data_IF_822227770811
#
_entry.id   IF_822227770811
#
_cell.length_a   1.000
_cell.length_b   1.000
_cell.length_c   1.000
_cell.angle_alpha   90.00
_cell.angle_beta   90.00
_cell.angle_gamma   90.00
#
_symmetry.space_group_name_H-M   'P 1'
#
loop_
_entity.id
_entity.type
_entity.pdbx_description
1 polymer ?
#
# COMPACT_ATOMS: atom_id res chain seq x y z
N UNK A 1 -13.25 -20.89 -31.50
CA UNK A 1 -12.32 -19.60 -30.98
C UNK A 1 -11.48 -19.96 -31.84
N UNK A 2 -11.05 -19.46 -33.04
CA UNK A 2 -9.68 -19.60 -34.03
C UNK A 2 -8.47 -19.03 -33.35
N UNK A 3 -7.90 -20.34 -33.59
CA UNK A 3 -6.18 -19.83 -32.39
C UNK A 3 -5.96 -18.68 -33.18
N UNK A 4 -5.79 -18.09 -34.22
CA UNK A 4 -5.33 -16.99 -34.39
C UNK A 4 -6.07 -15.94 -33.94
N UNK A 5 -7.60 -15.81 -33.74
CA UNK A 5 -8.00 -14.58 -33.19
C UNK A 5 -7.43 -14.46 -31.21
N UNK A 6 -7.16 -15.59 -31.15
CA UNK A 6 -6.59 -15.77 -29.43
C UNK A 6 -5.32 -15.22 -29.55
N UNK A 7 -4.67 -15.42 -30.08
CA UNK A 7 -2.93 -15.24 -30.21
C UNK A 7 -3.05 -13.42 -30.95
N UNK A 8 -4.03 -13.23 -31.37
CA UNK A 8 -3.86 -11.38 -31.62
C UNK A 8 -4.46 -10.65 -30.58
N UNK A 9 -5.54 -11.30 -29.79
CA UNK A 9 -6.09 -11.01 -28.59
C UNK A 9 -4.63 -11.07 -27.59
N UNK A 10 -3.70 -11.48 -27.43
CA UNK A 10 -3.15 -11.98 -26.26
C UNK A 10 -1.59 -11.19 -26.87
N UNK A 11 -1.40 -10.87 -27.94
CA UNK A 11 -0.66 -9.45 -28.52
C UNK A 11 -1.24 -8.12 -27.96
N UNK A 12 -2.22 -7.93 -28.68
CA UNK A 12 -2.82 -6.62 -27.70
C UNK A 12 -2.90 -6.36 -26.30
N UNK A 13 -2.90 -7.66 -25.46
CA UNK A 13 -2.88 -7.53 -24.16
C UNK A 13 -1.67 -6.72 -23.42
N UNK A 14 -0.54 -7.76 -24.10
CA UNK A 14 0.99 -7.99 -23.66
C UNK A 14 1.40 -5.96 -24.01
N UNK A 15 0.96 -5.63 -25.27
CA UNK A 15 1.45 -4.28 -25.88
C UNK A 15 0.76 -3.62 -24.41
N UNK A 16 -0.49 -3.50 -24.24
CA UNK A 16 -1.12 -2.73 -23.17
C UNK A 16 -0.45 -2.68 -21.96
N UNK A 17 -0.04 -4.20 -21.48
CA UNK A 17 0.56 -4.33 -20.29
C UNK A 17 1.59 -3.93 -19.76
N UNK A 18 2.74 -3.91 -21.17
CA UNK A 18 3.93 -3.07 -21.42
C UNK A 18 3.89 -1.39 -21.59
N UNK A 19 2.56 -1.08 -22.09
CA UNK A 19 2.60 0.70 -21.96
C UNK A 19 1.78 1.32 -20.93
N UNK A 20 1.60 0.14 -19.83
CA UNK A 20 0.76 0.91 -18.26
C UNK A 20 2.49 0.46 -17.70
N UNK A 21 3.04 -0.16 -17.66
CA UNK A 21 4.57 -0.57 -16.99
C UNK A 21 5.42 0.76 -17.62
N UNK A 22 5.23 1.44 -18.42
CA UNK A 22 6.16 2.25 -19.20
C UNK A 22 5.29 3.73 -18.23
N UNK A 23 3.99 3.63 -17.52
CA UNK A 23 3.43 4.82 -17.32
C UNK A 23 3.67 4.33 -15.53
N UNK A 24 3.58 3.10 -15.07
CA UNK A 24 3.71 3.25 -13.83
C UNK A 24 4.91 3.42 -12.50
N UNK A 25 5.98 3.27 -13.65
CA UNK A 25 7.55 2.90 -13.35
C UNK A 25 7.69 4.34 -12.91
N UNK A 26 7.52 5.73 -13.60
CA UNK A 26 7.42 7.31 -13.57
C UNK A 26 6.80 7.72 -12.80
N UNK A 27 5.75 7.06 -12.49
CA UNK A 27 4.70 7.98 -11.22
C UNK A 27 4.98 7.38 -9.80
N UNK A 28 5.54 5.96 -10.18
CA UNK A 28 6.29 5.29 -9.00
C UNK A 28 7.91 6.01 -7.90
N UNK A 29 8.31 6.78 -9.51
CA UNK A 29 9.85 7.46 -8.86
C UNK A 29 9.22 8.83 -8.33
N UNK A 30 8.01 9.05 -9.29
CA UNK A 30 7.62 10.68 -9.04
C UNK A 30 7.29 11.27 -7.33
N UNK A 31 6.88 9.68 -6.75
CA UNK A 31 6.34 9.41 -5.62
C UNK A 31 7.20 9.69 -4.45
N UNK A 32 8.35 8.39 -4.82
CA UNK A 32 9.87 8.78 -4.12
C UNK A 32 10.35 10.36 -3.66
N UNK A 33 10.05 11.01 -4.55
CA UNK A 33 10.84 12.56 -4.62
C UNK A 33 9.84 13.48 -3.20
N UNK A 34 8.69 12.89 -2.92
CA UNK A 34 7.96 13.71 -1.69
C UNK A 34 8.96 13.50 -0.49
N UNK A 35 10.27 12.27 -0.81
CA UNK A 35 10.43 12.06 0.94
C UNK A 35 12.10 12.00 0.35
N UNK A 36 12.64 11.76 1.48
CA UNK A 36 14.74 11.75 1.52
C UNK A 36 14.31 10.91 0.27
N UNK A 37 15.67 11.35 -0.73
CA UNK A 37 16.50 10.90 -1.74
C UNK A 37 16.83 10.01 -1.77
N UNK A 38 17.28 9.24 -0.59
CA UNK A 38 18.61 8.55 -0.44
C UNK A 38 18.20 7.37 0.13
N UNK A 39 16.67 7.98 0.98
CA UNK A 39 16.45 6.52 1.89
C UNK A 39 14.81 6.15 1.64
N UNK A 40 14.52 7.09 1.33
CA UNK A 40 12.53 6.65 0.70
C UNK A 40 11.74 6.98 1.74
N UNK A 41 10.96 6.52 2.00
CA UNK A 41 10.20 5.97 3.18
C UNK A 41 10.71 5.46 4.30
N UNK A 42 10.28 5.94 4.72
CA UNK A 42 10.57 5.02 6.54
C UNK A 42 9.56 4.05 7.09
N UNK A 43 8.90 3.89 6.30
CA UNK A 43 7.90 2.73 6.90
C UNK A 43 7.75 1.57 5.97
N UNK A 44 8.52 2.02 4.38
CA UNK A 44 8.51 1.07 3.67
C UNK A 44 10.06 0.13 2.63
N UNK A 45 9.96 -0.74 2.61
CA UNK A 45 11.75 -0.79 2.04
C UNK A 45 10.80 -1.63 0.42
N UNK A 46 10.71 -0.74 -0.47
CA UNK A 46 10.41 -1.39 -1.85
C UNK A 46 9.04 -0.42 -2.21
N UNK A 47 8.46 -1.73 -2.84
CA UNK A 47 6.93 -1.40 -3.27
C UNK A 47 5.74 -1.71 -2.02
N UNK A 48 6.14 -3.37 -1.80
CA UNK A 48 5.30 -3.76 -1.16
C UNK A 48 5.26 -4.35 0.03
N UNK A 49 6.98 -4.03 0.48
CA UNK A 49 7.21 -4.59 2.26
C UNK A 49 7.88 -3.20 2.68
N UNK A 50 6.88 -3.99 4.13
CA UNK A 50 7.40 -2.86 5.11
C UNK A 50 8.89 -2.38 5.60
N UNK A 51 9.38 -1.61 6.05
CA UNK A 51 10.68 -1.39 6.30
C UNK A 51 10.90 -2.00 7.57
N UNK A 52 11.93 -2.93 7.79
CA UNK A 52 12.40 -2.88 9.44
C UNK A 52 12.25 -2.10 10.48
N UNK A 53 12.32 -0.66 10.50
CA UNK A 53 11.50 0.32 11.70
C UNK A 53 9.82 0.24 11.84
N UNK A 54 9.45 -0.18 10.51
CA UNK A 54 7.89 -0.29 10.67
C UNK A 54 7.49 -1.36 11.44
N UNK A 55 8.55 -2.91 11.07
CA UNK A 55 8.04 -4.19 11.82
C UNK A 55 8.59 -3.80 13.53
N UNK A 56 9.22 -2.76 13.75
CA UNK A 56 9.56 -2.84 14.79
C UNK A 56 8.32 -1.93 15.69
N UNK A 57 7.77 -1.14 14.95
CA UNK A 57 6.33 -0.06 15.20
C UNK A 57 5.60 -1.47 15.70
N UNK A 58 5.41 -2.24 14.40
CA UNK A 58 3.93 -2.45 14.61
C UNK A 58 4.01 -3.74 15.69
N UNK A 59 5.26 -4.38 15.91
CA UNK A 59 5.35 -5.52 16.92
C UNK A 59 5.50 -5.13 18.01
N UNK A 60 5.70 -3.84 19.03
CA UNK A 60 5.66 -3.16 20.20
C UNK A 60 5.37 -2.28 20.64
N UNK A 61 4.63 -1.70 19.53
CA UNK A 61 3.96 -0.46 19.94
C UNK A 61 2.48 -0.76 19.73
N UNK A 62 1.23 -1.14 20.53
CA UNK A 62 0.18 -1.08 20.65
C UNK A 62 -0.42 0.17 19.39
N UNK A 63 0.08 1.61 19.62
CA UNK A 63 -0.47 2.70 19.18
C UNK A 63 0.83 3.95 19.28
N UNK A 64 1.10 4.18 17.72
CA UNK A 64 1.69 5.32 17.65
C UNK A 64 1.38 6.20 16.94
N UNK A 65 1.77 7.66 16.78
CA UNK A 65 1.55 8.93 16.95
C UNK A 65 2.81 10.03 16.61
N UNK A 66 2.79 11.19 15.87
CA UNK A 66 3.84 12.03 15.95
C UNK A 66 4.43 12.34 17.17
N UNK A 67 3.25 12.33 18.38
CA UNK A 67 3.73 13.43 19.36
C UNK A 67 2.41 12.64 20.25
N UNK A 68 2.82 13.07 21.92
CA UNK A 68 2.23 12.64 23.01
C UNK A 68 0.82 13.51 22.94
N UNK A 69 1.58 14.75 22.74
CA UNK A 69 0.40 15.73 22.54
C UNK A 69 -0.72 15.56 21.44
N UNK A 70 -0.67 14.56 20.59
CA UNK A 70 -2.09 13.86 19.92
C UNK A 70 -3.04 13.06 20.70
N UNK A 71 -2.74 12.76 22.08
CA UNK A 71 -3.65 12.23 22.62
C UNK A 71 -4.67 13.36 23.09
N UNK A 72 -4.42 14.24 23.14
CA UNK A 72 -5.16 15.58 23.96
C UNK A 72 -6.53 15.73 23.19
N UNK A 73 -6.20 15.38 21.71
CA UNK A 73 -7.56 15.23 20.80
C UNK A 73 -8.51 14.11 21.20
N UNK A 74 -8.44 13.44 21.58
CA UNK A 74 -9.36 12.19 22.72
C UNK A 74 -9.80 12.31 23.80
N UNK A 75 -11.03 11.72 24.27
CA UNK A 75 -10.96 11.67 25.36
C UNK A 75 -10.00 10.69 26.67
N UNK A 76 -10.21 10.79 27.78
CA UNK A 76 -9.66 9.85 28.22
C UNK A 76 -10.17 8.65 28.47
N UNK A 77 -11.39 8.46 28.16
CA UNK A 77 -11.96 7.22 27.85
C UNK A 77 -12.07 6.30 26.06
N UNK A 78 -11.30 7.08 25.46
CA UNK A 78 -11.15 6.40 24.22
C UNK A 78 -10.69 4.94 23.95
N UNK A 79 -11.48 4.54 23.60
CA UNK A 79 -11.02 3.17 23.26
C UNK A 79 -10.93 2.55 21.49
N UNK A 80 -9.26 2.47 21.64
CA UNK A 80 -9.15 2.64 20.15
C UNK A 80 -9.34 1.02 19.96
N UNK A 81 -9.30 1.13 18.71
CA UNK A 81 -9.22 -0.61 17.52
C UNK A 81 -8.27 -0.02 16.48
N UNK A 82 -7.68 -1.28 16.55
CA UNK A 82 -7.11 -1.60 15.42
C UNK A 82 -7.73 -2.01 13.97
N UNK A 83 -7.36 -1.41 12.93
CA UNK A 83 -8.16 -2.21 11.45
C UNK A 83 -7.73 -3.38 11.41
N UNK A 84 -8.56 -4.44 10.30
CA UNK A 84 -8.66 -5.71 10.40
C UNK A 84 -7.14 -5.67 9.19
N UNK A 85 -6.36 -6.71 9.69
CA UNK A 85 -5.53 -6.91 8.18
C UNK A 85 -5.82 -7.90 7.44
N UNK A 86 -5.71 -7.75 5.99
CA UNK A 86 -5.93 -8.47 5.35
C UNK A 86 -4.87 -9.65 4.30
N UNK A 87 -4.93 -10.62 4.82
CA UNK A 87 -3.77 -11.72 4.14
C UNK A 87 -3.98 -11.67 2.51
N UNK A 88 -2.62 -12.28 1.87
CA UNK A 88 -3.00 -11.78 0.03
C UNK A 88 -3.93 -12.38 -0.59
N UNK A 89 -4.60 -13.59 0.24
CA UNK A 89 -5.62 -14.45 -0.74
C UNK A 89 -6.94 -14.28 -0.24
N UNK A 90 -7.17 -13.19 0.75
CA UNK A 90 -8.38 -12.18 1.44
C UNK A 90 -9.20 -12.07 -0.15
N UNK A 91 -10.34 -12.52 -0.04
CA UNK A 91 -11.37 -11.52 -1.24
C UNK A 91 -11.86 -10.41 -0.58
N UNK A 92 -11.42 -9.38 -1.59
CA UNK A 92 -12.15 -7.58 -0.74
C UNK A 92 -13.80 -7.77 -1.49
N UNK A 93 -14.26 -8.62 -0.40
CA UNK A 93 -15.53 -8.03 -0.55
C UNK A 93 -15.71 -6.73 0.08
N UNK A 94 -16.02 -5.70 -0.59
CA UNK A 94 -16.66 -4.48 -0.26
C UNK A 94 -17.12 -3.96 1.53
N UNK A 95 -15.89 -4.32 2.49
CA UNK A 95 -17.22 -3.76 4.04
C UNK A 95 -16.70 -2.00 3.73
N UNK A 96 -17.82 -1.77 3.28
CA UNK A 96 -18.32 -0.34 2.92
C UNK A 96 -18.93 -0.45 4.70
N UNK A 97 -17.69 0.00 5.84
CA UNK A 97 -18.45 0.14 7.01
C UNK A 97 -19.51 1.73 7.36
N UNK A 98 -20.60 1.00 7.07
CA UNK A 98 -21.55 1.94 7.96
C UNK A 98 -21.55 1.59 9.17
N UNK A 99 -21.31 3.11 9.74
CA UNK A 99 -21.20 3.63 11.00
C UNK A 99 -19.68 4.01 11.62
#
# INVERSE_FOLDING_TARGET
>A
MDDQDLAESMQKLLIVMQRLDQKIAPLLEADGEHFNKRWGFLSRAGLWDKSHLMRQIEKYADIYTSRVSNFLQYTPFMYFRSQEQTLAHDSYSDYQSQA
#
